data_IF_232169331067
#
_entry.id   IF_232169331067
#
_cell.length_a   1.000
_cell.length_b   1.000
_cell.length_c   1.000
_cell.angle_alpha   90.00
_cell.angle_beta   90.00
_cell.angle_gamma   90.00
#
_symmetry.space_group_name_H-M   'P 1'
#
loop_
_entity.id
_entity.type
_entity.pdbx_description
1 polymer ?
#
# COMPACT_ATOMS: atom_id res chain seq x y z
N UNK A 1 -33.75 8.20 24.98
CA UNK A 1 -32.22 8.18 25.08
C UNK A 1 -31.49 7.00 25.34
N UNK A 2 -30.78 6.54 24.69
CA UNK A 2 -29.68 5.35 24.82
C UNK A 2 -28.99 6.49 25.57
N UNK A 3 -28.19 5.88 26.55
CA UNK A 3 -27.37 6.21 27.24
C UNK A 3 -26.03 5.86 26.36
N UNK A 4 -25.47 6.99 25.92
CA UNK A 4 -24.24 6.98 25.38
C UNK A 4 -23.05 6.86 27.03
N UNK A 5 -21.71 5.62 26.47
CA UNK A 5 -20.45 5.56 26.81
C UNK A 5 -19.68 6.60 27.18
N UNK A 6 -19.68 7.91 27.90
CA UNK A 6 -18.83 9.29 27.77
C UNK A 6 -17.11 8.60 27.62
N UNK A 7 -16.74 7.41 27.46
CA UNK A 7 -15.41 6.84 27.22
C UNK A 7 -14.99 5.91 26.24
N UNK A 8 -14.10 5.19 26.58
CA UNK A 8 -13.72 4.46 25.62
C UNK A 8 -14.79 2.98 26.13
N UNK A 9 -14.91 1.72 24.68
CA UNK A 9 -15.77 1.07 25.21
C UNK A 9 -15.23 -0.05 26.15
N UNK A 10 -13.44 -0.81 25.84
CA UNK A 10 -12.76 -0.97 26.01
C UNK A 10 -11.22 -0.61 26.16
N UNK A 11 -10.69 -0.35 27.49
CA UNK A 11 -9.63 -0.05 27.70
C UNK A 11 -8.83 -1.17 28.33
N UNK A 12 -7.66 -0.86 27.56
CA UNK A 12 -6.73 -2.16 28.47
C UNK A 12 -5.62 -1.40 28.77
N UNK A 13 -4.91 -1.45 29.96
CA UNK A 13 -3.65 -1.00 30.75
C UNK A 13 -2.59 -2.05 31.06
N UNK A 14 -2.68 -2.73 30.97
CA UNK A 14 -1.52 -3.67 31.29
C UNK A 14 -1.51 -4.73 30.10
N UNK A 15 -0.39 -5.68 30.06
CA UNK A 15 0.35 -6.25 29.04
C UNK A 15 -0.20 -7.71 29.17
N UNK A 16 -0.18 -8.21 27.52
CA UNK A 16 -0.76 -9.81 27.88
C UNK A 16 -2.19 -9.85 27.76
N UNK A 17 -2.89 -8.91 27.39
CA UNK A 17 -4.44 -8.96 27.89
C UNK A 17 -4.94 -9.13 26.70
N UNK A 18 -6.37 -10.23 27.13
CA UNK A 18 -6.80 -10.50 25.04
C UNK A 18 -8.48 -9.50 25.37
N UNK A 19 -8.75 -9.47 24.52
CA UNK A 19 -10.44 -8.74 24.25
C UNK A 19 -10.70 -9.45 23.21
N UNK A 20 -11.63 -10.59 23.57
CA UNK A 20 -12.67 -11.68 22.32
C UNK A 20 -13.93 -11.19 22.35
N UNK A 21 -14.24 -11.42 21.33
CA UNK A 21 -16.09 -11.75 20.89
C UNK A 21 -16.76 -11.04 21.70
N UNK A 22 -16.60 -9.85 21.56
CA UNK A 22 -17.40 -8.23 23.06
C UNK A 22 -18.22 -7.60 21.36
N UNK A 23 -19.34 -7.16 21.95
CA UNK A 23 -20.46 -5.86 20.79
C UNK A 23 -19.13 -4.68 21.94
N UNK A 24 -19.05 -4.18 21.04
CA UNK A 24 -18.72 -2.65 21.39
C UNK A 24 -18.94 -1.52 20.85
N UNK A 25 -20.11 -0.32 20.65
CA UNK A 25 -20.80 0.19 20.39
C UNK A 25 -21.17 1.77 21.04
N UNK A 26 -21.92 3.04 20.42
CA UNK A 26 -22.08 4.17 20.79
C UNK A 26 -21.48 4.79 21.96
N UNK A 27 -20.04 4.87 21.91
CA UNK A 27 -19.00 4.97 22.86
C UNK A 27 -18.78 6.78 22.20
N UNK A 28 -18.78 7.89 23.55
CA UNK A 28 -18.28 9.14 22.76
C UNK A 28 -16.90 8.82 21.95
N UNK A 29 -15.77 8.14 22.97
CA UNK A 29 -14.31 7.47 22.16
C UNK A 29 -14.33 6.75 21.24
N UNK A 30 -12.77 6.38 21.52
CA UNK A 30 -12.79 4.75 20.69
C UNK A 30 -13.72 4.05 21.55
N UNK A 31 -13.99 2.79 20.23
CA UNK A 31 -14.36 1.41 20.84
C UNK A 31 -13.17 0.62 21.55
N UNK A 32 -12.28 0.29 21.16
CA UNK A 32 -11.16 -0.83 21.79
C UNK A 32 -10.36 0.03 21.62
N UNK A 33 -9.50 0.17 22.75
CA UNK A 33 -7.96 0.84 23.24
C UNK A 33 -7.15 0.26 23.73
N UNK A 34 -6.11 -0.21 23.13
CA UNK A 34 -5.04 -0.51 23.38
C UNK A 34 -3.55 0.30 23.70
N UNK A 35 -3.52 -0.27 24.84
CA UNK A 35 -2.47 0.64 24.74
C UNK A 35 -1.09 0.09 25.81
N UNK A 36 -0.90 -1.04 25.93
CA UNK A 36 0.14 -2.14 26.23
C UNK A 36 0.58 -2.61 25.37
N UNK A 37 1.49 -3.58 25.29
CA UNK A 37 2.46 -5.24 24.76
C UNK A 37 1.53 -6.13 24.63
N UNK A 38 2.05 -6.88 23.46
CA UNK A 38 1.50 -8.50 23.91
C UNK A 38 -0.05 -8.85 23.90
N UNK A 39 -1.18 -7.50 23.32
CA UNK A 39 -2.31 -8.13 22.96
C UNK A 39 -2.73 -8.70 21.96
N UNK A 40 -4.12 -9.27 22.50
CA UNK A 40 -4.98 -9.99 21.43
C UNK A 40 -6.57 -9.18 21.54
N UNK A 41 -6.84 -8.95 20.38
CA UNK A 41 -7.62 -8.67 20.16
C UNK A 41 -8.96 -8.75 19.02
N UNK A 42 -9.32 -9.83 19.36
CA UNK A 42 -10.22 -11.10 18.45
C UNK A 42 -11.52 -10.97 18.15
N UNK A 43 -12.09 -11.17 17.06
CA UNK A 43 -13.51 -11.32 17.09
C UNK A 43 -14.21 -10.65 17.86
N UNK A 44 -14.24 -9.35 17.65
CA UNK A 44 -14.79 -8.11 18.41
C UNK A 44 -16.14 -7.97 17.33
N UNK A 45 -16.58 -7.40 17.71
CA UNK A 45 -18.01 -6.16 16.64
C UNK A 45 -17.49 -4.94 17.19
N UNK A 46 -17.16 -4.40 16.39
CA UNK A 46 -16.99 -2.69 17.03
C UNK A 46 -17.98 -1.82 16.26
N UNK A 47 -19.16 -0.69 16.71
CA UNK A 47 -19.67 -0.06 15.44
C UNK A 47 -20.19 1.41 16.16
N UNK A 48 -20.55 2.48 15.50
CA UNK A 48 -21.07 3.60 15.80
C UNK A 48 -20.30 4.09 17.23
N UNK A 49 -18.88 4.18 16.92
CA UNK A 49 -18.06 5.06 18.32
C UNK A 49 -18.16 6.28 17.87
N UNK A 50 -17.07 7.57 18.54
CA UNK A 50 -16.61 8.36 18.57
C UNK A 50 -17.98 9.41 18.28
N UNK A 51 -19.13 9.05 19.05
CA UNK A 51 -20.20 9.77 18.96
C UNK A 51 -20.37 11.15 19.70
N UNK A 52 -19.52 11.36 20.52
CA UNK A 52 -19.19 13.12 20.88
C UNK A 52 -18.39 14.08 19.88
N UNK A 53 -17.50 13.05 19.51
CA UNK A 53 -16.77 14.29 18.32
C UNK A 53 -15.93 13.37 17.05
N UNK A 54 -17.47 13.16 16.40
CA UNK A 54 -17.68 12.77 14.94
C UNK A 54 -15.41 13.16 14.18
N UNK A 55 -14.86 12.13 13.57
CA UNK A 55 -13.54 12.24 13.05
C UNK A 55 -12.37 12.11 13.96
N UNK A 56 -12.79 12.15 14.66
CA UNK A 56 -11.64 12.29 16.52
C UNK A 56 -11.29 10.87 17.06
N UNK A 57 -12.28 9.83 16.74
CA UNK A 57 -12.68 8.39 17.32
C UNK A 57 -12.25 7.18 16.17
N UNK A 58 -11.64 6.29 16.81
CA UNK A 58 -11.58 5.22 16.12
C UNK A 58 -12.15 4.04 16.52
N UNK A 59 -12.25 2.61 15.24
CA UNK A 59 -13.20 1.27 16.73
C UNK A 59 -11.96 1.20 17.12
N UNK A 60 -10.66 0.48 16.67
CA UNK A 60 -9.81 0.09 17.46
C UNK A 60 -8.63 0.83 17.12
N UNK A 61 -8.00 1.12 18.73
CA UNK A 61 -6.91 2.05 18.29
C UNK A 61 -5.83 1.62 18.59
N UNK A 62 -4.66 1.39 18.46
CA UNK A 62 -3.20 0.84 19.08
C UNK A 62 -2.40 2.24 19.25
N UNK A 63 -2.24 2.16 20.58
CA UNK A 63 -1.29 3.45 21.29
C UNK A 63 0.20 3.34 21.30
N UNK A 64 1.09 3.74 21.07
CA UNK A 64 2.02 4.44 21.89
C UNK A 64 3.27 3.22 22.04
N UNK A 65 2.95 2.29 22.51
CA UNK A 65 3.52 0.91 23.33
C UNK A 65 3.11 -0.41 22.69
N UNK A 66 2.18 -0.39 21.86
CA UNK A 66 0.97 -1.02 21.52
C UNK A 66 2.07 -2.59 20.91
N UNK A 67 3.06 -2.64 21.24
CA UNK A 67 3.83 -3.99 20.18
C UNK A 67 3.82 -4.87 20.71
N UNK A 68 3.57 -5.63 19.18
CA UNK A 68 3.50 -7.40 18.93
C UNK A 68 2.11 -7.53 19.73
N UNK A 69 1.03 -6.90 19.21
CA UNK A 69 -0.03 -6.71 19.56
C UNK A 69 -1.12 -7.82 17.99
N UNK A 70 -1.74 -8.86 18.22
CA UNK A 70 -2.67 -8.97 17.30
C UNK A 70 -3.97 -8.78 17.47
N UNK A 71 -4.35 -8.06 16.16
CA UNK A 71 -5.72 -7.71 15.77
C UNK A 71 -6.42 -8.11 15.19
N UNK A 72 -7.32 -9.61 15.22
CA UNK A 72 -7.65 -10.10 13.80
C UNK A 72 -9.27 -10.47 14.32
N UNK A 73 -9.84 -10.92 13.46
CA UNK A 73 -11.12 -11.36 13.19
C UNK A 73 -11.99 -10.30 13.59
N UNK A 74 -11.96 -9.36 13.72
CA UNK A 74 -13.17 -8.04 13.97
C UNK A 74 -13.57 -7.74 13.41
N UNK A 75 -14.89 -7.01 13.11
CA UNK A 75 -15.88 -6.82 12.40
C UNK A 75 -16.23 -5.10 12.82
N UNK A 76 -15.63 -4.43 12.20
CA UNK A 76 -15.58 -2.99 12.40
C UNK A 76 -16.19 -2.48 10.97
N UNK A 77 -17.51 -1.43 11.70
CA UNK A 77 -18.18 -0.80 10.94
C UNK A 77 -18.82 0.67 11.35
N UNK A 78 -18.37 1.65 11.19
CA UNK A 78 -17.82 3.17 11.22
C UNK A 78 -18.88 3.64 10.88
N UNK A 79 -20.23 3.13 10.03
CA UNK A 79 -21.82 3.85 9.89
C UNK A 79 -21.61 5.35 8.79
N UNK A 80 -20.56 5.25 8.24
CA UNK A 80 -20.26 6.82 7.97
C UNK A 80 -20.44 8.13 8.51
N UNK A 81 -20.41 8.22 9.37
CA UNK A 81 -21.28 9.16 9.69
C UNK A 81 -20.05 9.97 11.62
N UNK A 82 -19.46 8.96 12.02
CA UNK A 82 -18.86 9.15 13.42
C UNK A 82 -17.30 8.81 13.44
N UNK A 83 -17.18 7.55 13.35
CA UNK A 83 -16.03 7.08 13.70
C UNK A 83 -15.00 7.36 12.32
N UNK A 84 -13.82 7.87 12.71
CA UNK A 84 -12.97 8.17 11.92
C UNK A 84 -12.34 7.16 11.15
N UNK A 85 -11.09 6.41 11.66
CA UNK A 85 -10.51 5.14 11.19
C UNK A 85 -11.58 3.66 11.79
N UNK A 86 -11.23 2.42 11.09
CA UNK A 86 -11.65 1.49 11.95
C UNK A 86 -10.42 0.89 12.58
N UNK A 87 -9.25 0.64 12.09
CA UNK A 87 -8.15 0.55 13.25
C UNK A 87 -7.08 1.59 12.78
N UNK A 88 -6.86 2.35 14.01
CA UNK A 88 -6.06 3.16 14.03
C UNK A 88 -4.18 3.13 14.60
N UNK A 89 -3.30 3.04 14.28
CA UNK A 89 -2.34 2.33 14.70
C UNK A 89 -1.29 4.36 15.05
N UNK A 90 -1.78 4.86 16.21
CA UNK A 90 -1.69 5.99 16.54
C UNK A 90 0.00 6.37 16.47
N UNK A 91 1.09 5.94 17.07
CA UNK A 91 2.52 6.32 17.20
C UNK A 91 3.16 5.01 17.57
N UNK A 92 4.26 4.66 17.69
CA UNK A 92 5.43 3.61 17.75
C UNK A 92 4.92 2.46 18.59
N UNK A 93 4.02 1.84 17.38
CA UNK A 93 3.47 0.90 17.17
C UNK A 93 4.43 -0.70 16.72
N UNK A 94 5.24 -1.72 17.13
CA UNK A 94 6.33 -2.21 16.32
C UNK A 94 5.68 -3.43 16.69
N UNK A 95 5.90 -4.33 15.48
CA UNK A 95 5.66 -6.15 15.01
C UNK A 95 4.27 -6.13 15.50
N UNK A 96 3.14 -5.24 15.57
CA UNK A 96 1.89 -6.10 14.85
C UNK A 96 1.61 -6.23 14.07
N UNK A 97 0.86 -7.38 14.40
CA UNK A 97 -0.14 -7.88 13.09
C UNK A 97 -1.65 -7.49 12.91
N UNK A 98 -2.14 -6.99 11.96
CA UNK A 98 -3.32 -6.79 11.60
C UNK A 98 -3.82 -7.67 10.83
N UNK A 99 -4.76 -8.58 11.03
CA UNK A 99 -5.15 -9.78 9.67
C UNK A 99 -6.38 -10.22 9.94
N UNK A 100 -7.26 -10.51 8.82
CA UNK A 100 -8.28 -11.15 8.95
C UNK A 100 -9.75 -10.11 9.30
N UNK A 101 -9.65 -8.30 9.62
CA UNK A 101 -10.38 -8.05 10.24
C UNK A 101 -11.41 -7.62 9.01
N UNK A 102 -12.53 -7.29 9.14
CA UNK A 102 -13.85 -6.92 8.30
C UNK A 102 -13.84 -5.10 8.53
N UNK A 103 -13.05 -4.14 7.80
CA UNK A 103 -12.78 -2.76 8.23
C UNK A 103 -14.08 -1.95 6.65
N UNK A 104 -15.11 -1.66 7.24
CA UNK A 104 -15.91 -0.61 6.61
C UNK A 104 -16.81 0.10 7.00
N UNK A 105 -17.22 1.42 5.87
CA UNK A 105 -17.87 2.09 6.07
C UNK A 105 -17.59 3.16 7.35
N UNK A 106 -16.04 3.11 7.36
CA UNK A 106 -15.18 4.39 8.34
C UNK A 106 -15.62 5.69 7.84
N UNK A 107 -15.48 6.63 8.19
CA UNK A 107 -15.52 7.97 7.55
C UNK A 107 -14.37 8.43 7.47
N UNK A 108 -13.01 7.73 7.78
CA UNK A 108 -11.76 7.70 7.45
C UNK A 108 -10.97 6.50 6.26
N UNK A 109 -10.08 6.00 6.96
CA UNK A 109 -9.55 4.77 6.44
C UNK A 109 -10.11 3.40 6.74
N UNK A 110 -9.96 2.23 6.55
CA UNK A 110 -9.73 1.12 7.00
C UNK A 110 -9.15 0.97 8.11
N UNK A 111 -7.64 0.96 7.48
CA UNK A 111 -6.24 0.67 8.43
C UNK A 111 -5.34 2.00 8.07
N UNK A 112 -5.05 2.67 9.62
CA UNK A 112 -4.42 3.88 9.38
C UNK A 112 -2.94 3.57 10.26
N UNK A 113 -1.93 4.45 9.61
CA UNK A 113 -0.65 4.41 9.94
C UNK A 113 -0.16 5.59 10.35
N UNK A 114 -0.15 6.39 11.12
CA UNK A 114 -0.10 7.84 11.35
C UNK A 114 1.25 8.05 11.97
N UNK A 115 2.11 7.75 12.53
CA UNK A 115 3.10 8.28 12.79
C UNK A 115 4.27 6.93 13.02
N UNK A 116 5.40 6.86 13.53
CA UNK A 116 6.38 6.41 13.51
C UNK A 116 6.11 4.47 13.76
N UNK A 117 5.02 4.16 13.46
CA UNK A 117 4.86 2.41 13.37
C UNK A 117 5.55 1.56 12.50
N UNK A 118 6.55 0.79 13.14
CA UNK A 118 7.33 0.29 12.32
C UNK A 118 7.04 -1.64 12.30
N UNK A 119 7.67 -2.00 11.30
CA UNK A 119 7.75 -3.65 11.53
C UNK A 119 6.42 -4.17 11.36
N UNK A 120 5.35 -3.72 11.38
CA UNK A 120 4.15 -3.88 11.01
C UNK A 120 3.72 -4.62 10.27
N UNK A 121 2.44 -5.84 10.57
CA UNK A 121 2.12 -6.42 9.64
C UNK A 121 0.30 -6.01 9.00
N UNK A 122 -0.20 -6.33 8.13
CA UNK A 122 -1.41 -5.40 7.52
C UNK A 122 -1.86 -6.76 6.14
N UNK A 123 -2.23 -7.65 6.78
CA UNK A 123 -2.50 -9.19 5.70
C UNK A 123 -3.98 -9.94 5.75
N UNK A 124 -4.68 -9.58 5.01
CA UNK A 124 -5.29 -10.42 4.57
C UNK A 124 -7.07 -9.81 5.21
N UNK A 125 -6.66 -8.59 5.51
CA UNK A 125 -8.10 -7.49 5.61
C UNK A 125 -9.28 -7.56 4.47
N UNK A 126 -10.33 -7.34 4.85
CA UNK A 126 -11.27 -7.20 3.98
C UNK A 126 -11.63 -5.44 4.39
N UNK A 127 -11.21 -4.81 3.23
CA UNK A 127 -11.10 -2.78 3.73
C UNK A 127 -12.46 -2.44 2.46
N UNK A 128 -13.60 -2.28 2.92
CA UNK A 128 -14.60 -1.85 1.83
C UNK A 128 -15.09 -0.17 2.11
N UNK A 129 -15.34 0.36 1.33
CA UNK A 129 -16.43 1.20 1.32
C UNK A 129 -16.24 1.94 2.40
N UNK A 130 -14.72 2.64 2.68
CA UNK A 130 -14.29 3.68 3.28
C UNK A 130 -14.37 4.65 2.50
N UNK A 131 -14.42 6.18 3.82
CA UNK A 131 -14.52 7.28 3.29
C UNK A 131 -13.10 7.66 2.40
N UNK A 132 -12.04 7.39 2.73
CA UNK A 132 -10.56 7.53 2.61
C UNK A 132 -9.78 6.43 1.78
N UNK A 133 -9.08 5.71 2.73
CA UNK A 133 -7.87 4.65 2.31
C UNK A 133 -8.60 3.28 2.74
N UNK A 134 -7.96 2.32 2.07
CA UNK A 134 -8.73 0.99 2.67
C UNK A 134 -7.22 0.52 3.66
N UNK A 135 -6.01 0.87 3.23
CA UNK A 135 -4.53 1.41 4.05
C UNK A 135 -3.86 2.64 3.73
N UNK A 136 -3.77 3.63 5.05
CA UNK A 136 -3.39 4.53 4.83
C UNK A 136 -2.01 4.87 5.70
N UNK A 137 -0.72 4.80 5.10
CA UNK A 137 0.39 4.69 5.49
C UNK A 137 0.86 6.46 5.39
N UNK A 138 0.33 7.31 6.37
CA UNK A 138 0.37 8.40 6.22
C UNK A 138 1.96 9.14 6.49
N UNK A 139 2.20 8.77 7.33
CA UNK A 139 4.17 9.15 7.65
C UNK A 139 5.25 8.72 6.79
N UNK A 140 6.13 9.15 6.64
CA UNK A 140 7.20 8.56 5.99
C UNK A 140 8.31 8.03 7.06
N UNK A 141 8.18 8.54 8.09
CA UNK A 141 8.75 7.68 9.46
C UNK A 141 8.02 6.41 9.60
N UNK A 142 6.99 5.61 9.02
CA UNK A 142 6.72 4.10 9.03
C UNK A 142 7.77 3.53 8.41
N UNK A 143 7.83 2.55 8.99
CA UNK A 143 8.95 1.72 8.42
C UNK A 143 9.11 0.37 8.31
N UNK A 144 9.54 -0.22 7.11
CA UNK A 144 9.41 -1.87 7.20
C UNK A 144 8.28 -2.45 7.31
N UNK A 145 6.99 -2.23 7.10
CA UNK A 145 5.53 -1.88 6.89
C UNK A 145 5.25 -3.57 5.97
N UNK A 146 4.62 -4.46 6.12
CA UNK A 146 4.12 -5.43 5.58
C UNK A 146 2.83 -5.14 4.70
N UNK A 147 2.47 -4.59 3.47
CA UNK A 147 1.17 -4.93 2.94
C UNK A 147 0.66 -5.59 2.37
N UNK A 148 -0.45 -6.62 2.25
CA UNK A 148 -0.19 -8.08 1.59
C UNK A 148 -1.48 -8.51 1.73
N UNK A 149 -2.16 -9.09 0.48
CA UNK A 149 -3.02 -9.94 0.67
C UNK A 149 -4.63 -9.48 0.83
N UNK A 150 -4.33 -7.90 1.44
CA UNK A 150 -5.48 -7.56 1.51
C UNK A 150 -7.08 -7.22 0.25
N UNK A 151 -7.79 -6.89 0.56
CA UNK A 151 -8.96 -7.13 -0.48
C UNK A 151 -9.91 -5.83 0.21
N UNK A 152 -9.03 -4.45 -0.97
CA UNK A 152 -10.21 -3.29 -1.51
C UNK A 152 -11.40 -3.28 -2.35
N UNK A 153 -12.14 -2.99 -1.57
CA UNK A 153 -13.23 -2.47 -2.43
C UNK A 153 -13.97 -1.27 -2.27
N UNK A 154 -14.26 -0.13 -3.18
CA UNK A 154 -15.29 1.12 -3.20
C UNK A 154 -14.54 1.88 -1.78
N UNK A 155 -13.42 1.97 -1.58
CA UNK A 155 -12.81 2.75 -0.66
C UNK A 155 -12.73 4.32 -1.55
N UNK A 156 -13.28 5.33 -1.16
CA UNK A 156 -13.60 6.57 -2.20
C UNK A 156 -12.01 7.21 -2.45
N UNK A 157 -11.33 7.10 -2.00
CA UNK A 157 -10.10 8.04 -2.27
C UNK A 157 -8.79 7.21 -2.54
N UNK A 158 -8.72 5.78 -2.29
CA UNK A 158 -8.02 4.96 -3.20
C UNK A 158 -7.53 3.73 -2.46
N UNK A 159 -7.32 2.27 -2.68
CA UNK A 159 -6.76 0.88 -1.75
C UNK A 159 -6.18 1.28 -0.69
N UNK A 160 -4.46 1.88 -1.53
CA UNK A 160 -3.84 2.30 -0.45
C UNK A 160 -3.06 3.62 -0.63
N UNK A 161 -2.89 4.36 0.51
CA UNK A 161 -1.75 5.36 0.77
C UNK A 161 -0.48 4.69 1.19
N UNK A 162 0.10 5.15 0.39
CA UNK A 162 2.32 4.66 1.23
C UNK A 162 2.87 5.94 1.17
N UNK A 163 2.83 6.31 1.96
CA UNK A 163 4.24 7.82 2.46
C UNK A 163 5.59 7.21 3.40
N UNK A 164 4.90 6.16 3.52
CA UNK A 164 5.87 4.70 4.55
C UNK A 164 7.27 4.51 3.40
N UNK A 165 8.17 4.72 4.54
CA UNK A 165 10.03 4.43 4.03
C UNK A 165 9.73 3.02 4.10
N UNK A 166 10.37 1.94 3.08
CA UNK A 166 10.49 0.46 3.04
C UNK A 166 9.46 -0.30 3.19
N UNK A 167 7.97 0.33 2.75
CA UNK A 167 6.67 -0.84 2.79
C UNK A 167 6.87 -1.72 1.61
N UNK A 168 6.96 -2.80 2.07
CA UNK A 168 6.75 -4.14 1.58
C UNK A 168 5.56 -4.71 1.04
N UNK A 169 5.01 -4.35 -0.25
CA UNK A 169 4.12 -5.23 -1.30
C UNK A 169 4.24 -6.49 -1.66
N UNK A 170 3.18 -7.34 -2.47
CA UNK A 170 3.36 -8.00 -3.41
C UNK A 170 4.18 -7.77 -4.44
N UNK A 171 5.48 -8.17 -4.84
CA UNK A 171 5.99 -8.41 -5.96
C UNK A 171 6.14 -9.44 -6.73
N UNK A 172 6.25 -8.66 -7.96
CA UNK A 172 6.40 -9.91 -8.88
C UNK A 172 7.12 -9.54 -10.13
N UNK A 173 8.43 -10.69 -10.61
CA UNK A 173 9.36 -10.39 -11.37
C UNK A 173 9.17 -10.46 -12.74
N UNK A 174 9.51 -9.65 -13.54
CA UNK A 174 9.13 -10.13 -15.10
C UNK A 174 10.97 -10.24 -15.82
N UNK A 175 10.88 -10.62 -17.18
CA UNK A 175 12.27 -10.99 -17.78
C UNK A 175 12.06 -10.15 -19.58
N UNK A 176 12.94 -9.73 -19.76
CA UNK A 176 12.64 -9.25 -21.37
C UNK A 176 11.78 -10.45 -22.01
N UNK A 177 11.50 -10.09 -23.13
CA UNK A 177 10.73 -11.62 -24.18
C UNK A 177 11.30 -12.10 -24.88
N UNK A 178 12.61 -11.89 -25.03
CA UNK A 178 13.41 -11.93 -25.63
C UNK A 178 14.90 -12.12 -25.47
N UNK A 179 15.18 -13.06 -24.56
CA UNK A 179 17.30 -13.29 -24.04
C UNK A 179 17.53 -13.13 -24.74
N UNK A 180 18.65 -12.39 -25.20
CA UNK A 180 19.33 -12.39 -26.99
C UNK A 180 21.21 -12.37 -25.95
N UNK A 181 20.89 -11.74 -24.63
CA UNK A 181 22.20 -11.69 -23.72
C UNK A 181 21.67 -12.05 -22.48
N UNK A 182 23.11 -12.88 -21.69
CA UNK A 182 22.88 -12.84 -20.08
C UNK A 182 23.83 -11.76 -19.66
N UNK A 183 23.62 -11.37 -18.34
CA UNK A 183 24.37 -10.30 -17.79
C UNK A 183 24.62 -10.55 -16.88
N UNK A 184 25.59 -11.65 -16.54
CA UNK A 184 25.65 -12.65 -15.77
C UNK A 184 24.89 -13.95 -15.64
N UNK A 185 24.20 -13.84 -15.00
CA UNK A 185 22.79 -15.41 -14.51
C UNK A 185 21.27 -14.46 -14.80
N UNK A 186 21.53 -13.50 -14.92
CA UNK A 186 20.02 -12.40 -14.95
C UNK A 186 19.95 -12.35 -16.61
N UNK A 187 18.86 -13.26 -17.22
CA UNK A 187 18.35 -13.06 -18.14
C UNK A 187 17.97 -11.13 -18.56
N UNK A 188 18.51 -11.24 -19.93
CA UNK A 188 18.24 -9.44 -20.06
C UNK A 188 18.54 -9.19 -21.84
N UNK A 189 18.47 -7.96 -21.82
CA UNK A 189 18.54 -7.19 -23.39
C UNK A 189 19.62 -6.52 -23.51
N UNK A 190 20.55 -6.41 -24.06
CA UNK A 190 21.51 -5.65 -24.51
C UNK A 190 21.31 -4.65 -25.16
N UNK A 191 21.25 -3.29 -25.59
CA UNK A 191 20.88 -2.21 -25.89
C UNK A 191 21.76 -1.28 -26.09
N UNK A 192 22.50 -0.78 -27.54
CA UNK A 192 23.22 0.43 -28.08
C UNK A 192 22.78 1.37 -27.67
N UNK A 193 23.27 2.80 -28.27
CA UNK A 193 22.90 4.08 -28.72
C UNK A 193 21.80 4.28 -29.83
N UNK A 194 20.54 4.36 -29.64
CA UNK A 194 19.28 4.22 -30.57
C UNK A 194 18.72 3.42 -31.22
N UNK A 195 19.09 2.32 -30.01
CA UNK A 195 18.15 0.87 -29.49
C UNK A 195 17.61 1.37 -28.80
N UNK A 196 15.90 0.28 -28.98
CA UNK A 196 14.88 -0.04 -28.40
C UNK A 196 14.91 -1.38 -27.46
N UNK A 197 14.70 -1.55 -26.20
CA UNK A 197 14.31 -2.70 -25.55
C UNK A 197 12.96 -2.56 -25.40
N UNK A 198 12.42 -3.75 -25.35
CA UNK A 198 10.92 -3.98 -24.94
C UNK A 198 10.52 -4.65 -24.02
N UNK A 199 9.57 -4.68 -23.18
CA UNK A 199 9.25 -5.53 -21.95
C UNK A 199 7.90 -5.56 -22.21
N UNK A 200 7.11 -6.63 -22.09
CA UNK A 200 5.75 -7.33 -22.13
C UNK A 200 5.60 -7.38 -20.56
N UNK A 201 4.47 -6.66 -20.17
CA UNK A 201 3.52 -6.73 -18.61
C UNK A 201 2.00 -7.49 -18.75
N UNK A 202 1.77 -7.68 -17.90
CA UNK A 202 0.10 -8.17 -17.79
C UNK A 202 -0.11 -8.06 -16.01
N UNK A 203 -1.14 -7.38 -15.96
CA UNK A 203 -2.01 -6.64 -14.62
C UNK A 203 -2.31 -8.22 -14.17
N UNK A 204 -1.59 -8.53 -13.07
CA UNK A 204 -2.90 -9.45 -12.88
C UNK A 204 -4.09 -9.38 -12.36
N UNK A 205 -5.04 -10.61 -12.67
CA UNK A 205 -6.57 -10.55 -12.17
C UNK A 205 -6.58 -10.33 -10.76
N UNK A 206 -7.29 -9.18 -10.39
CA UNK A 206 -7.57 -8.97 -8.93
C UNK A 206 -6.67 -7.67 -9.06
N UNK A 207 -5.95 -7.30 -9.39
CA UNK A 207 -4.93 -6.06 -9.45
C UNK A 207 -5.74 -4.81 -8.87
N UNK A 208 -5.46 -4.52 -7.38
CA UNK A 208 -6.73 -2.95 -6.99
C UNK A 208 -5.87 -1.59 -7.42
N UNK A 209 -4.15 -2.27 -7.39
CA UNK A 209 -3.03 -0.83 -7.58
C UNK A 209 -1.96 -1.18 -7.54
N UNK A 210 -1.58 -0.52 -8.94
CA UNK A 210 0.12 -0.82 -9.33
C UNK A 210 0.74 0.43 -8.20
N UNK A 211 1.34 -0.36 -7.10
CA UNK A 211 2.38 1.00 -6.33
C UNK A 211 3.73 0.90 -6.70
N UNK A 212 4.75 -0.12 -7.42
CA UNK A 212 5.52 0.40 -8.37
C UNK A 212 6.08 -0.57 -9.39
N UNK A 213 6.44 0.17 -10.08
CA UNK A 213 7.65 -0.33 -11.50
C UNK A 213 8.88 -0.21 -11.50
N UNK A 214 9.53 -0.90 -11.58
CA UNK A 214 10.81 -0.85 -11.23
C UNK A 214 12.16 -1.45 -12.23
N UNK A 215 12.36 -0.73 -13.41
CA UNK A 215 13.07 -1.49 -14.24
C UNK A 215 14.52 -1.09 -13.99
N UNK A 216 15.49 -2.44 -14.26
CA UNK A 216 16.58 -2.60 -13.65
C UNK A 216 17.54 -2.23 -14.52
N UNK A 217 18.58 -1.58 -14.90
CA UNK A 217 19.24 -1.41 -15.88
C UNK A 217 20.97 -1.57 -15.42
N UNK A 218 22.11 -2.13 -16.01
CA UNK A 218 23.50 -2.63 -15.66
C UNK A 218 24.16 -2.16 -17.30
N UNK A 219 24.26 -0.89 -17.00
CA UNK A 219 25.43 -0.19 -18.14
C UNK A 219 26.39 -0.93 -18.10
N UNK A 220 26.83 -0.60 -19.61
CA UNK A 220 28.38 -1.58 -19.83
C UNK A 220 29.82 -0.42 -19.97
N UNK A 221 29.43 0.85 -19.74
CA UNK A 221 29.93 2.74 -19.70
C UNK A 221 29.33 3.18 -18.78
N UNK A 222 30.07 4.32 -18.11
CA UNK A 222 30.06 4.97 -17.10
C UNK A 222 29.49 6.26 -18.09
N UNK A 223 27.96 6.40 -17.83
CA UNK A 223 27.74 7.88 -18.85
C UNK A 223 26.83 8.80 -17.41
N UNK A 224 27.44 10.01 -17.56
CA UNK A 224 26.69 10.92 -17.12
C UNK A 224 25.77 11.57 -17.83
N UNK A 225 24.43 11.96 -17.31
CA UNK A 225 23.15 12.53 -18.06
C UNK A 225 22.69 11.69 -19.42
N UNK A 226 22.95 9.97 -19.39
CA UNK A 226 22.51 9.50 -20.70
C UNK A 226 20.95 9.74 -20.40
N UNK A 227 20.36 10.33 -21.47
CA UNK A 227 18.93 10.47 -22.21
C UNK A 227 18.76 8.75 -21.76
N UNK A 228 17.45 8.36 -21.44
CA UNK A 228 16.56 7.14 -21.34
C UNK A 228 14.94 7.32 -21.15
N UNK A 229 14.07 7.23 -22.98
CA UNK A 229 13.12 7.64 -23.11
C UNK A 229 13.00 6.67 -22.71
N UNK A 230 11.40 6.37 -21.90
CA UNK A 230 10.08 5.29 -21.18
C UNK A 230 9.30 5.83 -22.45
N UNK A 231 8.53 4.74 -23.09
CA UNK A 231 7.46 4.81 -23.65
C UNK A 231 6.39 3.75 -23.22
N UNK A 232 5.33 3.55 -22.93
CA UNK A 232 3.91 2.93 -22.63
C UNK A 232 3.34 2.71 -23.59
N UNK A 233 2.39 1.65 -23.57
CA UNK A 233 1.47 1.42 -24.01
C UNK A 233 0.78 -0.18 -23.63
N UNK A 234 -0.61 0.42 -23.01
CA UNK A 234 -1.28 -1.07 -22.35
C UNK A 234 -3.12 -0.11 -22.15
N UNK A 235 -3.36 -1.69 -22.69
CA UNK A 235 -5.11 -1.64 -22.29
C UNK A 235 -5.11 -3.33 -22.24
N UNK A 236 -6.96 -2.72 -21.78
CA UNK A 236 -7.51 -3.95 -21.73
C UNK A 236 -7.36 -4.97 -22.99
N UNK A 237 -8.16 -6.47 -22.95
CA UNK A 237 -8.48 -7.16 -24.62
C UNK A 237 -9.53 -6.87 -24.78
N UNK A 238 -9.79 -6.02 -25.95
CA UNK A 238 -11.01 -5.61 -27.16
C UNK A 238 -10.67 -4.16 -26.77
N UNK A 239 -9.83 -3.75 -26.23
CA UNK A 239 -9.52 -2.20 -26.49
C UNK A 239 -8.54 -1.99 -27.53
N UNK A 240 -8.96 -0.60 -27.80
CA UNK A 240 -7.58 0.28 -29.01
C UNK A 240 -6.00 0.01 -29.03
N UNK A 241 -5.23 -0.69 -29.30
CA UNK A 241 -4.11 -0.88 -28.95
C UNK A 241 -3.65 0.92 -28.92
N UNK A 242 -2.68 1.33 -27.71
CA UNK A 242 -2.38 2.83 -28.27
C UNK A 242 -3.20 3.55 -27.08
N UNK A 243 -4.39 2.96 -26.62
CA UNK A 243 -5.68 3.93 -25.64
C UNK A 243 -4.40 4.59 -24.19
N UNK A 244 -3.98 3.43 -23.62
CA UNK A 244 -3.17 3.92 -22.87
C UNK A 244 -1.48 4.40 -23.03
N UNK A 245 -0.96 5.37 -23.59
CA UNK A 245 0.44 5.96 -24.24
C UNK A 245 0.75 6.89 -22.48
N UNK A 246 1.80 6.70 -22.92
CA UNK A 246 2.30 7.70 -21.91
C UNK A 246 3.84 7.31 -22.09
N UNK A 247 4.64 8.64 -21.90
CA UNK A 247 6.20 9.17 -22.27
C UNK A 247 6.66 10.06 -21.58
N UNK A 248 7.89 9.72 -20.65
CA UNK A 248 8.77 10.20 -19.97
C UNK A 248 9.63 11.04 -20.95
N UNK A 249 9.87 11.45 -21.32
CA UNK A 249 10.64 12.29 -22.69
C UNK A 249 11.91 12.70 -22.07
N UNK A 250 13.42 12.63 -22.30
CA UNK A 250 14.16 13.68 -21.90
C UNK A 250 14.56 13.17 -20.57
N UNK A 251 14.46 12.31 -19.51
CA UNK A 251 14.83 12.09 -18.63
C UNK A 251 15.91 11.56 -18.31
N UNK A 252 16.90 12.29 -18.12
CA UNK A 252 18.55 12.07 -17.98
C UNK A 252 19.23 11.41 -16.61
N UNK A 253 19.29 10.12 -16.82
CA UNK A 253 20.29 9.34 -15.74
C UNK A 253 21.60 9.41 -15.58
N UNK A 254 21.96 9.56 -14.07
CA UNK A 254 23.44 9.10 -14.00
C UNK A 254 23.91 7.55 -14.21
N UNK A 255 24.63 6.76 -14.78
CA UNK A 255 24.84 5.93 -15.15
C UNK A 255 26.28 5.16 -14.84
N UNK A 256 26.64 4.55 -13.92
CA UNK A 256 27.97 4.26 -13.32
C UNK A 256 28.11 2.31 -14.45
N UNK A 257 28.71 2.36 -14.79
CA UNK A 257 29.90 0.84 -15.46
C UNK A 257 29.50 -0.54 -14.43
N UNK A 258 28.87 -1.43 -15.06
CA UNK A 258 28.83 -2.49 -14.22
C UNK A 258 28.40 -2.51 -13.03
N UNK A 259 27.41 -1.01 -12.44
CA UNK A 259 26.43 -0.81 -11.37
C UNK A 259 25.19 -1.17 -11.85
N UNK A 260 23.58 -1.91 -10.84
CA UNK A 260 22.92 -1.83 -11.06
C UNK A 260 22.24 -0.12 -10.51
N UNK A 261 21.51 0.04 -11.93
CA UNK A 261 20.66 1.43 -11.56
C UNK A 261 18.96 1.04 -12.01
N UNK A 262 18.62 1.33 -10.84
CA UNK A 262 16.89 1.54 -10.81
C UNK A 262 16.23 3.13 -11.02
N UNK A 263 15.06 2.25 -12.32
CA UNK A 263 14.35 3.71 -12.83
C UNK A 263 13.14 3.09 -12.07
N UNK A 264 12.49 3.63 -11.69
CA UNK A 264 10.56 3.90 -10.79
C UNK A 264 9.93 4.49 -12.01
N UNK A 265 9.76 3.52 -12.25
CA UNK A 265 8.59 4.29 -13.90
C UNK A 265 7.32 4.37 -13.60
N UNK A 266 6.65 4.55 -12.20
CA UNK A 266 5.58 4.81 -11.82
C UNK A 266 5.95 6.24 -11.87
N UNK A 267 7.19 6.47 -10.38
CA UNK A 267 7.34 7.71 -9.71
C UNK A 267 7.46 8.99 -11.34
N UNK A 268 8.00 8.07 -12.49
CA UNK A 268 7.65 9.12 -13.52
C UNK A 268 6.57 9.47 -14.13
N UNK A 269 5.65 8.85 -13.52
CA UNK A 269 4.36 8.65 -14.43
C UNK A 269 3.58 7.65 -15.35
N UNK A 270 4.60 6.36 -15.39
CA UNK A 270 3.93 5.57 -16.32
C UNK A 270 3.29 4.61 -15.66
N UNK A 271 2.17 3.70 -16.57
CA UNK A 271 1.28 2.90 -16.00
C UNK A 271 0.36 3.89 -15.46
N UNK A 272 -0.04 4.47 -15.24
CA UNK A 272 -0.78 5.90 -14.22
C UNK A 272 -2.64 5.54 -14.07
N UNK A 273 -2.74 4.77 -15.28
CA UNK A 273 -4.39 4.73 -15.55
C UNK A 273 -4.36 2.75 -15.43
N UNK A 274 -2.77 1.76 -15.51
CA UNK A 274 -3.07 0.40 -15.41
C UNK A 274 -3.75 -0.01 -14.68
N UNK A 275 -5.10 -1.00 -15.22
CA UNK A 275 -6.12 -1.67 -13.87
C UNK A 275 -5.68 -3.08 -14.20
N UNK A 276 -6.50 -3.82 -13.65
CA UNK A 276 -6.63 -5.25 -13.26
C UNK A 276 -6.74 -6.01 -14.89
N UNK A 277 -6.18 -7.05 -15.06
CA UNK A 277 -6.01 -7.85 -16.64
C UNK A 277 -5.47 -7.25 -17.66
N UNK A 278 -4.85 -5.90 -17.52
CA UNK A 278 -4.48 -4.77 -18.73
C UNK A 278 -2.57 -5.55 -19.02
N UNK A 279 -2.97 -5.42 -20.68
CA UNK A 279 -1.51 -5.99 -20.93
C UNK A 279 -1.32 -4.51 -21.58
N UNK A 280 0.12 -4.77 -21.42
CA UNK A 280 0.96 -3.27 -21.54
C UNK A 280 2.30 -3.72 -22.01
N UNK A 281 3.05 -3.20 -22.50
CA UNK A 281 4.23 -2.94 -22.87
C UNK A 281 4.91 -1.48 -22.59
N UNK A 282 6.02 -2.09 -22.41
CA UNK A 282 6.96 -0.42 -21.93
C UNK A 282 8.39 -0.58 -23.03
N UNK A 283 8.55 0.64 -23.67
CA UNK A 283 9.90 0.25 -24.79
C UNK A 283 10.68 1.39 -23.93
N UNK A 284 11.82 1.18 -24.07
CA UNK A 284 13.41 1.75 -23.02
C UNK A 284 14.13 2.05 -24.40
N UNK A 285 14.73 3.25 -24.63
CA UNK A 285 15.18 3.61 -25.59
C UNK A 285 16.57 4.73 -25.53
N UNK A 286 17.61 4.36 -25.30
CA UNK A 286 19.20 4.88 -24.99
C UNK A 286 19.01 6.18 -25.79
N UNK A 287 19.37 7.37 -25.88
CA UNK A 287 19.95 8.47 -26.73
C UNK A 287 20.69 8.56 -26.20
N UNK A 288 22.58 9.28 -26.78
CA UNK A 288 23.26 10.70 -26.65
C UNK A 288 22.64 11.20 -26.23
N UNK A 289 22.79 11.55 -24.89
CA UNK A 289 22.43 13.20 -24.45
C UNK A 289 22.96 14.46 -25.48
N UNK A 290 22.52 15.27 -26.18
CA UNK A 290 23.43 15.66 -26.98
C UNK A 290 23.74 17.26 -26.73
#
# INVERSE_FOLDING_TARGET
QTVANHGHGIWTEGPSTSVEGNLVRLNDLDGIRITPTDCLVIGNQVEDNSQENPEDYHGILLMGSADRCIVTGNHIDGHGDSQEDCIHLNSATTDALITGNYCYDGMGSGIALTANNDDCTILGNHLFENDDYGVEITAGTCDNNRVRENHFHGNVTAPVLNNGAGTIFHTKQYYVARDDDNVGAIPGKSITNGQTAYIAVHAPDGMQQLMNFNIYLIPNATKVAANWDLETDYGAIGEVSGLHGETEAAATYNVTNDTWFEIDAVAAGMFASMVSEDTGGISLTVSTAV
#
